data_IF_244108928996
#
_entry.id   IF_244108928996
#
_cell.length_a   1.000
_cell.length_b   1.000
_cell.length_c   1.000
_cell.angle_alpha   90.00
_cell.angle_beta   90.00
_cell.angle_gamma   90.00
#
_symmetry.space_group_name_H-M   'P 1'
#
loop_
_entity.id
_entity.type
_entity.pdbx_description
1 polymer ?
#
# COMPACT_ATOMS: atom_id res chain seq x y z
N UNK A 1 31.93 13.88 56.50
CA UNK A 1 31.05 13.94 54.85
C UNK A 1 29.99 13.30 54.89
N UNK A 2 29.30 14.31 54.78
CA UNK A 2 27.33 13.05 54.42
C UNK A 2 27.14 12.69 52.87
N UNK A 3 27.60 11.45 52.98
CA UNK A 3 27.37 10.60 51.66
C UNK A 3 25.49 11.09 51.32
N UNK A 4 25.47 11.49 49.97
CA UNK A 4 23.95 11.90 49.75
C UNK A 4 23.40 10.43 49.29
N UNK A 5 22.82 9.57 50.03
CA UNK A 5 21.96 8.78 49.47
C UNK A 5 20.80 8.94 48.62
N UNK A 6 20.72 8.11 47.08
CA UNK A 6 20.10 8.51 46.14
C UNK A 6 18.82 8.20 46.96
N UNK A 7 17.56 9.24 46.65
CA UNK A 7 16.64 8.91 47.26
C UNK A 7 15.56 7.73 45.85
N UNK A 8 15.16 6.90 46.33
CA UNK A 8 14.15 5.90 45.34
C UNK A 8 13.11 6.56 44.90
N UNK A 9 13.15 7.34 43.93
CA UNK A 9 11.89 7.26 42.82
C UNK A 9 10.87 6.64 43.00
N UNK A 10 9.79 7.20 43.51
CA UNK A 10 8.21 5.96 42.97
C UNK A 10 8.27 5.81 41.76
N UNK A 11 7.97 5.10 40.94
CA UNK A 11 7.49 4.59 39.81
C UNK A 11 6.03 4.02 39.88
N UNK A 12 5.04 5.02 39.40
CA UNK A 12 3.52 4.40 39.31
C UNK A 12 3.19 4.34 38.05
N UNK A 13 2.43 2.96 38.16
CA UNK A 13 2.44 2.44 36.64
C UNK A 13 0.66 2.65 36.87
N UNK A 14 -0.08 3.16 36.03
CA UNK A 14 -1.42 3.54 35.59
C UNK A 14 -2.16 2.41 35.62
N UNK A 15 -3.29 2.23 36.43
CA UNK A 15 -4.26 0.31 36.43
C UNK A 15 -4.54 0.63 34.79
N UNK A 16 -4.71 1.95 34.37
CA UNK A 16 -5.15 1.82 32.60
C UNK A 16 -4.01 1.76 31.81
N UNK A 17 -2.70 1.79 32.07
CA UNK A 17 -1.65 1.23 30.76
C UNK A 17 -1.55 0.08 30.20
N UNK A 18 -2.12 -0.90 30.77
CA UNK A 18 -2.65 -1.84 29.65
C UNK A 18 -3.24 -1.63 28.80
N UNK A 19 -4.46 -1.06 29.10
CA UNK A 19 -5.89 -0.20 27.78
C UNK A 19 -5.06 0.59 27.34
N UNK A 20 -4.66 1.25 27.53
CA UNK A 20 -3.77 1.81 26.67
C UNK A 20 -2.81 1.53 25.44
N UNK A 21 -2.06 0.34 26.38
CA UNK A 21 -1.33 -0.45 24.97
C UNK A 21 -2.06 -1.53 24.05
N UNK A 22 -3.27 -1.98 24.39
CA UNK A 22 -4.23 -2.04 23.68
C UNK A 22 -4.88 -1.72 22.31
N UNK A 23 -5.68 -0.30 22.96
CA UNK A 23 -6.12 1.10 22.20
C UNK A 23 -4.87 1.59 21.09
N UNK A 24 -3.63 1.59 21.38
CA UNK A 24 -2.62 1.57 20.08
C UNK A 24 -2.67 0.56 19.44
N UNK A 25 -2.20 -0.96 19.71
CA UNK A 25 -2.79 -2.02 19.54
C UNK A 25 -3.80 -2.13 18.02
N UNK A 26 -4.56 -1.84 18.87
CA UNK A 26 -5.82 -2.16 17.77
C UNK A 26 -6.21 -0.41 16.99
N UNK A 27 -5.81 0.39 17.41
CA UNK A 27 -5.37 1.97 16.18
C UNK A 27 -4.39 1.11 15.23
N UNK A 28 -3.53 0.96 15.20
CA UNK A 28 -2.33 0.44 14.74
C UNK A 28 -2.78 -0.73 13.11
N UNK A 29 -3.10 -1.61 13.95
CA UNK A 29 -4.00 -2.63 13.24
C UNK A 29 -5.47 -2.50 12.34
N UNK A 30 -5.91 -1.38 12.96
CA UNK A 30 -7.24 -0.74 11.74
C UNK A 30 -6.42 0.43 10.98
N UNK A 31 -5.34 1.16 11.12
CA UNK A 31 -4.91 1.72 9.62
C UNK A 31 -4.15 1.01 9.06
N UNK A 32 -3.52 0.01 9.28
CA UNK A 32 -2.82 -1.39 8.79
C UNK A 32 -3.76 -2.15 7.39
N UNK A 33 -5.22 -2.33 8.25
CA UNK A 33 -6.25 -3.01 7.15
C UNK A 33 -6.74 -1.95 6.15
N UNK A 34 -6.53 -0.80 6.78
CA UNK A 34 -7.37 0.69 6.44
C UNK A 34 -6.27 1.00 4.31
N UNK A 35 -5.11 1.00 5.22
CA UNK A 35 -4.14 1.49 3.59
C UNK A 35 -4.03 -0.13 3.02
N UNK A 36 -3.88 -1.54 2.89
CA UNK A 36 -4.45 -2.65 2.59
C UNK A 36 -5.21 -2.53 1.59
N UNK A 37 -6.31 -2.57 1.87
CA UNK A 37 -7.89 -2.16 0.98
C UNK A 37 -7.56 -0.78 0.12
N UNK A 38 -7.55 0.12 0.68
CA UNK A 38 -6.78 0.94 -0.75
C UNK A 38 -5.60 0.81 -1.79
N UNK A 39 -4.67 0.34 -1.41
CA UNK A 39 -3.48 0.14 -2.23
C UNK A 39 -3.69 -1.32 -3.20
N UNK A 40 -4.69 -2.23 -2.61
CA UNK A 40 -4.60 -3.22 -3.50
C UNK A 40 -5.88 -3.04 -4.90
N UNK A 41 -7.14 -2.07 -4.74
CA UNK A 41 -7.60 -1.77 -6.00
C UNK A 41 -7.28 -0.96 -6.79
N UNK A 42 -6.23 -0.48 -7.15
CA UNK A 42 -5.71 0.79 -7.80
C UNK A 42 -4.76 0.71 -8.85
N UNK A 43 -3.43 -1.16 -8.47
CA UNK A 43 -2.54 -1.67 -9.05
C UNK A 43 -2.67 -1.91 -10.19
N UNK A 44 -3.36 -2.85 -10.48
CA UNK A 44 -3.18 -4.17 -10.93
C UNK A 44 -4.07 -4.10 -12.72
N UNK A 45 -4.59 -2.93 -12.97
CA UNK A 45 -5.27 -2.91 -14.31
C UNK A 45 -5.13 -2.24 -14.99
N UNK A 46 -4.17 -1.56 -15.00
CA UNK A 46 -4.05 -0.08 -16.08
C UNK A 46 -2.72 -0.55 -16.75
N UNK A 47 -1.79 -1.31 -17.18
CA UNK A 47 -0.73 -1.99 -17.80
C UNK A 47 -1.21 -2.66 -19.21
N UNK A 48 -2.37 -3.65 -18.50
CA UNK A 48 -2.73 -4.71 -19.82
C UNK A 48 -3.36 -3.84 -20.99
N UNK A 49 -4.34 -2.83 -20.84
CA UNK A 49 -4.88 -2.26 -21.91
C UNK A 49 -4.20 -1.67 -22.69
N UNK A 50 -2.81 -1.06 -22.65
CA UNK A 50 -2.08 0.29 -23.33
C UNK A 50 -1.46 -1.15 -24.25
N UNK A 51 -0.54 -1.91 -23.65
CA UNK A 51 -0.28 -3.02 -24.89
C UNK A 51 -1.42 -3.73 -25.60
N UNK A 52 -2.34 -4.07 -25.11
CA UNK A 52 -3.64 -4.78 -26.41
C UNK A 52 -3.69 -3.75 -26.90
N UNK A 53 -3.98 -2.30 -26.56
CA UNK A 53 -4.35 -1.25 -27.67
C UNK A 53 -2.83 -0.92 -29.02
N UNK A 54 -2.01 -0.97 -28.15
CA UNK A 54 -0.57 -0.99 -29.37
C UNK A 54 -0.89 -2.07 -30.21
N UNK A 55 -1.21 -3.43 -29.63
CA UNK A 55 -1.07 -4.71 -30.39
C UNK A 55 -2.18 -4.40 -31.73
N UNK A 56 -3.36 -3.93 -31.66
CA UNK A 56 -4.55 -3.51 -32.58
C UNK A 56 -3.92 -2.96 -32.66
N UNK A 57 -3.72 -2.11 -32.98
CA UNK A 57 -3.18 -1.11 -33.97
C UNK A 57 -2.01 -1.38 -35.01
N UNK A 58 -1.22 -2.18 -34.27
CA UNK A 58 -0.17 -2.51 -35.34
C UNK A 58 -0.71 -3.90 -36.31
N UNK A 59 -1.70 -4.32 -35.82
CA UNK A 59 -2.07 -5.43 -36.33
C UNK A 59 -3.27 -4.74 -37.72
N UNK A 60 -3.80 -3.75 -37.38
CA UNK A 60 -4.88 -2.98 -38.41
C UNK A 60 -3.67 -2.36 -39.85
N UNK A 61 -2.78 -2.19 -39.05
CA UNK A 61 -1.45 -1.39 -40.64
C UNK A 61 -1.26 -2.58 -40.88
N UNK A 62 -0.54 -3.94 -40.99
CA UNK A 62 -0.47 -4.85 -41.47
C UNK A 62 -1.23 -5.35 -42.07
N UNK A 63 -2.60 -5.31 -41.49
CA UNK A 63 -3.74 -5.75 -42.63
C UNK A 63 -4.49 -4.51 -43.70
N UNK A 64 -4.45 -3.57 -43.35
CA UNK A 64 -4.26 -2.25 -44.81
C UNK A 64 -3.30 -2.27 -45.34
N UNK A 65 -1.83 -2.75 -45.23
CA UNK A 65 -0.19 -2.95 -45.89
C UNK A 65 -0.98 -3.93 -46.96
N UNK A 66 -1.30 -5.33 -46.15
CA UNK A 66 -1.63 -6.67 -46.90
C UNK A 66 -2.95 -5.92 -47.56
N UNK A 67 -3.83 -5.56 -47.47
CA UNK A 67 -4.95 -5.57 -48.58
C UNK A 67 -4.42 -4.27 -49.75
N UNK A 68 -3.40 -3.85 -49.29
CA UNK A 68 -3.18 -2.62 -50.63
C UNK A 68 -2.02 -2.84 -51.44
N UNK A 69 -1.48 -4.23 -50.84
CA UNK A 69 -0.51 -4.91 -51.67
C UNK A 69 -1.42 -6.29 -52.44
N UNK A 70 -2.99 -6.51 -52.31
CA UNK A 70 -3.44 -7.68 -52.78
C UNK A 70 -4.70 -7.10 -53.77
N UNK A 71 -4.68 -5.88 -53.72
CA UNK A 71 -6.20 -5.42 -54.23
C UNK A 71 -5.47 -4.52 -55.03
N UNK A 72 -4.17 -4.20 -55.61
CA UNK A 72 -3.80 -3.80 -56.69
C UNK A 72 -2.98 -5.12 -57.54
#
# INVERSE_FOLDING_TARGET
MFSQKKNKKFSYQSRFSKEETAATKLKASLNSSWDDTRRKSSSSKKGTTLFLLIGVLVFIAILMYYLETKIK
#
